data_IF_600248451616
#
_entry.id   IF_600248451616
#
_cell.length_a   1.000
_cell.length_b   1.000
_cell.length_c   1.000
_cell.angle_alpha   90.00
_cell.angle_beta   90.00
_cell.angle_gamma   90.00
#
_symmetry.space_group_name_H-M   'P 1'
#
loop_
_entity.id
_entity.type
_entity.pdbx_description
1 polymer ?
#
# COMPACT_ATOMS: atom_id res chain seq x y z
N UNK A 1 4.37 -16.68 12.67
CA UNK A 1 4.18 -15.16 12.66
C UNK A 1 4.28 -14.33 11.00
N UNK A 2 3.56 -13.98 10.30
CA UNK A 2 3.87 -12.97 9.11
C UNK A 2 3.84 -11.41 9.54
N UNK A 3 4.55 -10.50 8.72
CA UNK A 3 4.55 -8.92 9.24
C UNK A 3 4.43 -8.27 7.71
N UNK A 4 4.08 -7.20 7.77
CA UNK A 4 4.38 -6.41 6.69
C UNK A 4 4.37 -4.69 7.21
N UNK A 5 4.65 -3.74 6.58
CA UNK A 5 4.83 -2.29 6.92
C UNK A 5 4.43 -1.60 5.46
N UNK A 6 3.71 -0.88 5.85
CA UNK A 6 2.68 0.03 4.65
C UNK A 6 3.52 1.40 5.05
N UNK A 7 3.98 2.50 4.06
CA UNK A 7 4.23 3.51 3.94
C UNK A 7 3.53 3.93 3.12
N UNK A 8 2.63 5.20 3.89
CA UNK A 8 1.87 6.42 3.20
C UNK A 8 2.27 7.68 3.21
N UNK A 9 1.68 8.41 2.72
CA UNK A 9 1.89 10.04 2.49
C UNK A 9 0.96 10.38 2.40
N UNK A 10 0.15 11.53 3.02
CA UNK A 10 -0.79 12.62 3.41
C UNK A 10 -0.68 13.88 3.90
N UNK A 11 -1.44 14.87 3.63
CA UNK A 11 -1.87 15.77 3.89
C UNK A 11 -2.06 15.83 5.66
N UNK A 12 -1.91 16.87 5.93
CA UNK A 12 -1.99 16.97 7.92
C UNK A 12 -4.09 16.61 8.33
N UNK A 13 -4.78 17.21 7.34
CA UNK A 13 -6.06 17.16 7.38
C UNK A 13 -6.50 15.50 7.50
N UNK A 14 -5.63 14.79 6.24
CA UNK A 14 -5.98 13.27 6.55
C UNK A 14 -5.04 12.07 7.21
N UNK A 15 -4.22 13.05 7.20
CA UNK A 15 -2.96 12.02 7.38
C UNK A 15 -3.38 11.07 9.14
N UNK A 16 -3.82 11.46 9.88
CA UNK A 16 -4.70 11.13 11.22
C UNK A 16 -5.28 10.38 11.12
N UNK A 17 -6.27 10.64 10.38
CA UNK A 17 -7.70 9.86 9.88
C UNK A 17 -6.92 8.32 8.93
N UNK A 18 -6.13 8.70 8.31
CA UNK A 18 -5.67 7.49 7.61
C UNK A 18 -5.22 6.66 8.25
N UNK A 19 -4.07 6.77 9.33
CA UNK A 19 -3.87 6.03 10.71
C UNK A 19 -5.17 5.57 11.56
N UNK A 20 -6.04 5.76 11.94
CA UNK A 20 -6.53 5.63 13.10
C UNK A 20 -7.39 4.82 12.09
N UNK A 21 -8.02 5.24 11.06
CA UNK A 21 -9.12 4.34 10.37
C UNK A 21 -8.20 3.03 9.72
N UNK A 22 -7.41 3.02 9.14
CA UNK A 22 -6.19 1.63 9.13
C UNK A 22 -6.18 0.80 9.99
N UNK A 23 -5.98 1.55 11.37
CA UNK A 23 -5.94 0.64 12.52
C UNK A 23 -6.87 -0.24 13.13
N UNK A 24 -7.75 0.65 12.72
CA UNK A 24 -9.78 0.16 13.22
C UNK A 24 -9.83 -0.52 12.28
N UNK A 25 -10.17 -0.47 11.02
CA UNK A 25 -10.21 -1.81 10.03
C UNK A 25 -9.12 -3.06 9.76
N UNK A 26 -7.88 -2.77 10.14
CA UNK A 26 -7.24 -3.84 10.27
C UNK A 26 -7.49 -4.93 11.48
N UNK A 27 -7.73 -4.18 12.49
CA UNK A 27 -8.26 -4.93 13.86
C UNK A 27 -9.59 -5.62 13.42
N UNK A 28 -10.32 -4.81 12.99
CA UNK A 28 -11.61 -5.17 12.59
C UNK A 28 -12.29 -6.58 11.87
N UNK A 29 -10.82 -6.45 10.85
CA UNK A 29 -11.04 -7.65 9.62
C UNK A 29 -10.33 -9.03 10.16
N UNK A 30 -9.45 -8.34 10.86
CA UNK A 30 -8.51 -9.63 11.05
C UNK A 30 -7.91 -10.03 12.61
N UNK A 31 -8.92 -9.15 13.43
CA UNK A 31 -8.30 -9.93 15.06
C UNK A 31 -8.45 -11.46 14.95
N UNK A 32 -9.54 -11.85 14.42
CA UNK A 32 -9.13 -13.55 15.09
C UNK A 32 -7.44 -14.36 14.59
N UNK A 33 -7.02 -13.76 13.81
CA UNK A 33 -5.62 -14.07 12.89
C UNK A 33 -4.66 -13.42 14.27
N UNK A 34 -5.19 -12.81 15.22
CA UNK A 34 -4.21 -12.36 16.45
C UNK A 34 -3.62 -11.18 15.76
N UNK A 35 -3.98 -10.10 14.98
CA UNK A 35 -3.66 -8.88 14.27
C UNK A 35 -3.07 -8.28 15.14
N UNK A 36 -1.54 -7.09 15.33
CA UNK A 36 -1.67 -5.87 15.50
C UNK A 36 -0.56 -5.01 14.96
N UNK A 37 -0.92 -3.80 15.17
CA UNK A 37 -0.95 -2.96 14.55
C UNK A 37 -0.04 -1.81 15.84
N UNK A 38 1.63 -1.94 14.74
CA UNK A 38 2.32 -0.53 15.14
C UNK A 38 2.84 0.48 14.56
N UNK A 39 2.86 1.79 14.57
CA UNK A 39 3.60 2.63 13.76
C UNK A 39 3.89 3.97 14.39
N UNK A 40 4.71 4.98 13.44
CA UNK A 40 5.11 5.95 13.53
C UNK A 40 4.55 7.11 12.16
N UNK A 41 5.47 8.28 13.28
CA UNK A 41 5.44 8.94 11.89
C UNK A 41 7.24 9.84 11.49
N UNK A 42 7.41 9.04 10.04
CA UNK A 42 8.68 9.11 10.20
C UNK A 42 9.23 10.51 9.26
N UNK A 43 8.16 11.14 8.52
CA UNK A 43 8.44 12.18 7.31
C UNK A 43 7.51 13.13 7.76
N UNK A 44 7.78 14.70 7.19
CA UNK A 44 7.35 15.92 7.80
C UNK A 44 7.83 16.65 6.11
N UNK A 45 6.32 17.57 5.88
CA UNK A 45 6.42 18.18 4.69
C UNK A 45 5.61 19.35 5.19
N UNK A 46 5.58 20.28 4.16
CA UNK A 46 5.24 21.37 4.66
C UNK A 46 3.74 21.58 4.61
N UNK A 47 3.28 20.57 4.31
CA UNK A 47 1.45 20.69 3.30
C UNK A 47 1.12 19.09 4.67
N UNK A 48 2.00 17.93 5.07
CA UNK A 48 1.42 16.61 5.66
C UNK A 48 2.80 16.04 5.75
N UNK A 49 2.44 14.86 6.09
CA UNK A 49 3.54 13.64 6.58
C UNK A 49 3.26 12.48 6.04
N UNK A 50 4.39 11.56 6.70
CA UNK A 50 4.08 10.16 6.43
C UNK A 50 4.31 9.30 7.46
N UNK A 51 3.05 8.07 7.37
CA UNK A 51 3.08 6.88 8.51
C UNK A 51 3.43 6.10 7.96
N UNK A 52 4.24 5.07 9.03
CA UNK A 52 5.03 4.47 8.83
C UNK A 52 4.06 3.41 9.59
N UNK A 53 3.18 2.65 9.19
CA UNK A 53 2.55 1.41 9.68
C UNK A 53 3.05 -0.35 9.50
N UNK A 54 3.23 -0.67 10.63
CA UNK A 54 3.36 -2.10 10.80
C UNK A 54 2.43 -2.85 11.18
N UNK A 55 2.00 -4.03 10.49
CA UNK A 55 1.06 -5.46 10.98
C UNK A 55 1.73 -6.30 11.75
N UNK A 56 1.52 -7.19 12.27
CA UNK A 56 2.00 -8.65 12.20
C UNK A 56 0.68 -9.66 12.85
N UNK A 57 0.55 -10.33 11.88
CA UNK A 57 -0.50 -11.55 12.25
C UNK A 57 0.40 -13.00 12.63
N UNK A 58 0.18 -12.69 14.31
CA UNK A 58 0.35 -13.39 15.19
C UNK A 58 -0.06 -15.07 14.88
N UNK A 59 -1.03 -15.17 14.77
CA UNK A 59 -1.57 -16.55 14.84
C UNK A 59 -1.95 -16.67 12.98
N UNK A 60 -0.72 -16.98 12.23
CA UNK A 60 -1.31 -16.81 10.51
C UNK A 60 -2.02 -18.38 10.58
N UNK A 61 -2.54 -19.00 9.33
CA UNK A 61 -2.71 -19.93 8.33
C UNK A 61 -1.31 -20.95 8.75
N UNK A 62 -1.57 -21.90 8.63
CA UNK A 62 -0.29 -23.22 8.71
C UNK A 62 0.06 -23.37 7.08
N UNK A 63 -1.16 -23.07 6.17
CA UNK A 63 -1.25 -23.45 4.94
C UNK A 63 0.31 -22.14 4.26
N UNK A 64 1.15 -22.34 3.69
CA UNK A 64 1.79 -21.15 3.01
C UNK A 64 1.17 -20.54 1.97
N UNK A 65 0.05 -20.86 1.41
CA UNK A 65 -0.23 -20.15 0.26
C UNK A 65 -1.45 -19.04 0.83
N UNK A 66 -2.41 -19.94 1.92
CA UNK A 66 -3.73 -19.57 2.66
C UNK A 66 -2.69 -18.04 3.33
N UNK A 67 -1.43 -18.18 3.87
CA UNK A 67 -0.45 -17.25 4.85
C UNK A 67 -0.45 -16.00 3.87
N UNK A 68 0.01 -16.06 2.57
CA UNK A 68 0.61 -14.87 1.58
C UNK A 68 -0.65 -14.56 1.00
N UNK A 69 -1.72 -15.56 1.09
CA UNK A 69 -3.06 -14.88 0.24
C UNK A 69 -3.38 -13.50 1.30
N UNK A 70 -3.66 -14.58 2.54
CA UNK A 70 -3.96 -13.29 4.02
C UNK A 70 -3.38 -11.90 4.30
N UNK A 71 -1.69 -12.05 3.41
CA UNK A 71 -1.17 -11.32 3.99
C UNK A 71 -1.41 -10.21 2.92
N UNK A 72 -1.51 -10.44 1.79
CA UNK A 72 -1.78 -9.85 0.38
C UNK A 72 -3.28 -9.23 0.30
N UNK A 73 -4.42 -9.67 1.40
CA UNK A 73 -5.53 -8.94 1.53
C UNK A 73 -5.31 -7.89 2.80
N UNK A 74 -4.89 -8.02 3.52
CA UNK A 74 -4.45 -7.01 4.67
C UNK A 74 -3.59 -5.83 4.09
N UNK A 75 -2.79 -6.26 3.44
CA UNK A 75 -2.22 -5.16 2.37
C UNK A 75 -3.01 -3.82 1.54
N UNK A 76 -3.67 -5.14 0.80
CA UNK A 76 -4.82 -4.56 0.02
C UNK A 76 -5.83 -3.58 0.86
N UNK A 77 -6.18 -4.20 1.61
CA UNK A 77 -7.39 -3.60 2.68
C UNK A 77 -6.44 -2.02 2.98
N UNK A 78 -5.17 -1.74 3.40
CA UNK A 78 -4.27 -0.53 4.00
C UNK A 78 -4.75 0.17 2.69
N UNK A 79 -4.02 0.02 1.74
CA UNK A 79 -3.51 0.65 0.47
C UNK A 79 -5.63 1.09 -0.19
N UNK A 80 -5.96 0.29 -0.27
CA UNK A 80 -7.26 1.23 -0.35
C UNK A 80 -8.34 2.30 0.56
N UNK A 81 -7.88 1.60 1.85
CA UNK A 81 -8.54 2.79 2.83
C UNK A 81 -7.33 4.26 2.31
N UNK A 82 -5.98 3.95 1.99
CA UNK A 82 -5.48 4.84 2.18
C UNK A 82 -5.90 6.06 0.86
N UNK A 83 -6.27 5.01 -0.64
CA UNK A 83 -6.72 5.84 -1.58
C UNK A 83 -7.90 6.31 -1.64
N UNK A 84 -8.72 5.60 -0.64
CA UNK A 84 -10.08 6.15 -0.59
C UNK A 84 -10.56 7.26 0.22
N UNK A 85 -9.31 7.94 1.46
CA UNK A 85 -8.95 8.74 1.99
C UNK A 85 -8.29 10.41 1.57
N UNK A 86 -7.63 9.80 0.51
CA UNK A 86 -7.18 10.63 -0.60
C UNK A 86 -5.49 10.79 -0.32
N UNK A 87 -4.64 9.67 0.63
CA UNK A 87 -3.78 9.54 0.56
C UNK A 87 -2.92 8.62 -0.36
N UNK A 88 -1.56 9.09 -0.31
CA UNK A 88 -0.58 8.45 -1.62
C UNK A 88 -0.30 6.80 -0.95
N UNK A 89 -0.29 5.99 -2.04
CA UNK A 89 -0.14 4.65 -1.35
C UNK A 89 1.51 3.99 -1.06
N UNK A 90 2.51 5.17 -1.51
CA UNK A 90 3.81 4.69 -1.08
C UNK A 90 4.63 6.23 -0.81
N UNK A 91 5.45 6.00 0.02
CA UNK A 91 6.35 7.34 -0.11
C UNK A 91 8.13 7.04 -0.17
N UNK A 92 8.64 5.87 0.18
CA UNK A 92 10.01 5.70 0.15
C UNK A 92 10.25 4.16 -0.25
N UNK A 93 9.35 3.04 0.01
CA UNK A 93 9.37 2.00 -0.20
C UNK A 93 9.51 1.73 -1.75
N UNK A 94 8.94 2.36 -2.52
CA UNK A 94 8.57 2.04 -4.17
C UNK A 94 7.53 1.22 -4.18
N UNK A 95 7.17 1.07 -5.57
CA UNK A 95 5.77 0.63 -6.19
C UNK A 95 6.16 -1.13 -6.34
N UNK A 96 7.00 -1.28 -6.97
CA UNK A 96 7.43 -2.89 -7.70
C UNK A 96 6.47 -3.20 -8.04
N UNK A 97 6.05 -4.56 -8.09
CA UNK A 97 4.88 -5.68 -8.44
C UNK A 97 3.73 -5.33 -7.57
N UNK A 98 4.23 -5.68 -5.91
CA UNK A 98 3.46 -5.44 -4.72
C UNK A 98 2.48 -4.44 -5.20
N UNK A 99 2.64 -2.84 -5.52
CA UNK A 99 1.83 -2.09 -5.64
C UNK A 99 0.97 -1.78 -6.84
N UNK A 100 1.92 -2.57 -7.67
CA UNK A 100 1.50 -2.09 -9.13
C UNK A 100 0.22 -2.47 -9.28
N UNK A 101 -0.79 -3.35 -8.99
CA UNK A 101 -2.08 -3.21 -9.01
C UNK A 101 -2.87 -2.22 -8.63
N UNK A 102 -2.44 -1.82 -7.46
CA UNK A 102 -2.93 -0.16 -7.29
C UNK A 102 -3.10 0.38 -8.00
N UNK A 103 -1.84 0.65 -8.98
CA UNK A 103 -1.45 2.10 -9.72
C UNK A 103 -2.72 2.73 -10.59
N UNK A 104 -3.75 1.73 -10.67
CA UNK A 104 -4.94 2.27 -11.45
C UNK A 104 -5.56 3.00 -10.51
N UNK A 105 -5.97 2.54 -9.02
CA UNK A 105 -6.45 2.82 -8.22
C UNK A 105 -6.21 4.27 -7.95
N UNK A 106 -4.59 4.45 -8.00
CA UNK A 106 -4.22 5.68 -7.44
C UNK A 106 -4.07 6.76 -8.41
N UNK A 107 -4.08 6.56 -9.69
CA UNK A 107 -3.94 7.44 -10.66
C UNK A 107 -5.15 7.56 -11.98
N UNK A 108 -5.59 6.79 -11.79
CA UNK A 108 -6.92 6.38 -13.08
C UNK A 108 -6.39 5.87 -14.25
N UNK A 109 -7.03 6.03 -15.18
CA UNK A 109 -6.96 5.64 -16.70
C UNK A 109 -6.03 6.64 -17.23
N UNK A 110 -6.44 7.98 -16.85
CA UNK A 110 -5.23 8.86 -17.44
C UNK A 110 -4.11 9.09 -17.18
N UNK A 111 -3.70 8.85 -15.68
CA UNK A 111 -2.83 9.06 -15.45
C UNK A 111 -1.94 7.57 -15.90
N UNK A 112 -2.73 6.67 -16.05
CA UNK A 112 -1.90 5.19 -15.96
C UNK A 112 -1.40 5.47 -17.44
N UNK A 113 -2.36 5.80 -18.37
CA UNK A 113 -2.13 6.30 -19.85
C UNK A 113 -0.77 6.73 -20.19
N UNK A 114 -0.64 8.20 -19.43
CA UNK A 114 0.55 8.52 -19.38
C UNK A 114 2.01 7.91 -19.30
N UNK A 115 1.38 7.07 -18.30
CA UNK A 115 2.68 6.40 -17.69
C UNK A 115 3.42 5.40 -19.05
N UNK A 116 2.22 4.93 -19.62
CA UNK A 116 2.17 3.86 -20.65
C UNK A 116 2.97 4.23 -21.76
N UNK A 117 2.56 5.89 -22.21
CA UNK A 117 3.38 6.48 -23.18
C UNK A 117 4.99 6.66 -22.77
N UNK A 118 4.59 7.02 -21.86
CA UNK A 118 6.15 7.28 -21.34
C UNK A 118 7.48 6.04 -21.34
N UNK A 119 6.62 4.88 -20.99
CA UNK A 119 7.54 4.12 -20.73
C UNK A 119 7.63 3.43 -22.40
N UNK A 120 6.48 3.30 -23.43
CA UNK A 120 6.70 3.06 -24.62
C UNK A 120 7.94 3.36 -25.50
N UNK A 121 8.07 5.35 -25.13
CA UNK A 121 8.88 5.97 -25.82
C UNK A 121 9.91 5.28 -25.58
N UNK A 122 10.41 5.14 -24.22
CA UNK A 122 11.99 4.69 -23.70
C UNK A 122 12.12 3.42 -23.90
N UNK A 123 11.51 2.47 -23.54
CA UNK A 123 11.05 1.07 -23.93
C UNK A 123 10.26 0.42 -25.11
N UNK A 124 10.82 0.36 -26.39
CA UNK A 124 9.43 0.28 -27.02
C UNK A 124 8.89 -1.34 -26.81
N UNK A 125 9.82 -2.52 -26.84
CA UNK A 125 9.80 -3.60 -26.62
C UNK A 125 9.67 -4.09 -24.99
N UNK A 126 9.64 -3.50 -24.25
CA UNK A 126 9.32 -3.42 -22.90
C UNK A 126 10.01 -4.77 -21.91
N UNK A 127 10.94 -4.26 -22.30
CA UNK A 127 12.04 -5.41 -21.72
C UNK A 127 12.80 -4.87 -20.14
N UNK A 128 12.44 -3.76 -20.32
CA UNK A 128 12.98 -3.00 -18.82
C UNK A 128 11.85 -3.08 -17.49
N UNK A 129 12.55 -4.53 -16.91
CA UNK A 129 11.41 -4.42 -15.88
C UNK A 129 9.48 -4.94 -15.70
N UNK A 130 9.24 -5.56 -16.73
CA UNK A 130 8.04 -6.00 -16.97
C UNK A 130 7.08 -5.83 -15.88
N UNK A 131 6.05 -5.83 -15.76
CA UNK A 131 5.08 -5.64 -14.89
C UNK A 131 4.96 -4.59 -13.50
N UNK A 132 6.25 -4.13 -13.27
CA UNK A 132 6.12 -3.08 -12.13
C UNK A 132 5.34 -1.45 -13.08
N UNK A 133 5.32 -0.84 -11.87
CA UNK A 133 3.85 -0.08 -11.67
C UNK A 133 3.16 0.03 -12.29
N UNK A 134 2.46 -1.54 -12.33
CA UNK A 134 1.43 -1.71 -12.75
C UNK A 134 1.38 -1.66 -14.50
N UNK A 135 2.72 -1.74 -14.98
CA UNK A 135 3.15 -1.61 -16.60
C UNK A 135 3.00 -2.64 -17.46
#
# INVERSE_FOLDING_TARGET
>A
MIFGTVDISATFDRLLKIYRTMKEELYRKYHRYNIQTAGHFSHWSKSGGMVYLRFYILDPPEDPEEAIKLHDEVFETAIKITAKLGGIINDHHGIGLKLGRFMKLQYGEAGMGALRRIKQALDPNWIMNPGKLGL
#
